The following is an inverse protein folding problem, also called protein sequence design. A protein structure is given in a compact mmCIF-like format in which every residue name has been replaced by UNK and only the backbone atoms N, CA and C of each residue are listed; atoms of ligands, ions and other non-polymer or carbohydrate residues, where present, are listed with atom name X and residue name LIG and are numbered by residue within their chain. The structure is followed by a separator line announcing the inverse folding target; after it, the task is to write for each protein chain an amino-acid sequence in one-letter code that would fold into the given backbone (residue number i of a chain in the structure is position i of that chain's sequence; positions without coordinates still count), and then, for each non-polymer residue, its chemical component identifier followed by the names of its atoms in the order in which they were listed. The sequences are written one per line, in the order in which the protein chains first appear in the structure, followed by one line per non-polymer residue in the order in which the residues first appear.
data_IF_832104908152
#
_entry.id   IF_832104908152
#
_cell.length_a   1.000
_cell.length_b   1.000
_cell.length_c   1.000
_cell.angle_alpha   90.00
_cell.angle_beta   90.00
_cell.angle_gamma   90.00
#
_symmetry.space_group_name_H-M   'P 1'
#
loop_
_entity.id
_entity.type
_entity.pdbx_description
1 polymer ?
#
# COMPACT_ATOMS: atom_id res chain seq x y z
N UNK A 1 10.40 -8.28 23.46
CA UNK A 1 9.27 -8.07 24.22
C UNK A 1 9.11 -6.87 25.19
N UNK A 2 9.64 -5.83 24.43
CA UNK A 2 9.28 -4.67 25.37
C UNK A 2 8.30 -3.91 24.93
N UNK A 3 7.90 -4.42 23.08
CA UNK A 3 6.60 -3.68 22.23
C UNK A 3 4.96 -3.84 22.84
N UNK A 4 5.11 -5.53 23.34
CA UNK A 4 3.54 -5.92 23.83
C UNK A 4 3.01 -4.75 25.30
N UNK A 5 3.62 -4.14 26.30
CA UNK A 5 3.00 -3.94 27.40
C UNK A 5 3.45 -2.34 26.85
N UNK A 6 4.01 -1.68 25.83
CA UNK A 6 3.66 -0.41 25.39
C UNK A 6 2.57 0.01 24.85
N UNK A 7 2.28 -1.05 24.24
CA UNK A 7 1.00 -1.44 23.00
C UNK A 7 -0.25 -1.33 24.35
N UNK A 8 0.01 -2.48 25.47
CA UNK A 8 -1.31 -2.01 26.28
C UNK A 8 -1.07 -1.17 27.21
N UNK A 9 -0.27 -0.14 27.46
CA UNK A 9 -0.13 1.12 27.87
C UNK A 9 -1.16 1.91 26.87
N UNK A 10 -0.38 2.36 25.45
CA UNK A 10 -0.90 2.84 25.10
C UNK A 10 -2.80 2.96 25.00
N UNK A 11 -3.23 1.73 25.03
CA UNK A 11 -4.75 1.44 25.02
C UNK A 11 -5.14 1.84 25.94
N UNK A 12 -4.47 1.77 27.25
CA UNK A 12 -5.05 2.34 28.92
C UNK A 12 -4.91 3.71 28.76
N UNK A 13 -3.94 4.38 27.91
CA UNK A 13 -3.59 5.85 28.29
C UNK A 13 -4.98 6.44 27.03
N UNK A 14 -5.20 5.91 26.49
CA UNK A 14 -5.90 6.74 25.27
C UNK A 14 -7.41 6.34 25.71
N UNK A 15 -8.10 5.22 26.01
CA UNK A 15 -8.86 4.61 26.69
C UNK A 15 -9.29 4.34 28.20
N UNK A 16 -9.28 5.85 28.93
CA UNK A 16 -9.48 5.86 30.06
C UNK A 16 -10.52 4.68 30.82
N UNK A 17 -11.49 4.49 30.18
CA UNK A 17 -12.31 3.25 30.88
C UNK A 17 -12.32 1.72 30.00
N UNK A 18 -10.87 1.57 29.89
CA UNK A 18 -10.46 0.06 29.83
C UNK A 18 -10.07 -0.61 30.90
N UNK A 19 -10.80 -1.45 30.70
CA UNK A 19 -10.39 -2.75 32.01
C UNK A 19 -10.23 -3.74 31.51
N UNK A 20 -9.32 -4.92 32.16
CA UNK A 20 -8.76 -6.17 31.40
C UNK A 20 -7.92 -6.01 29.74
N UNK A 21 -7.57 -5.19 29.95
CA UNK A 21 -6.58 -4.53 28.70
C UNK A 21 -5.86 -6.20 28.15
N UNK A 22 -5.49 -7.42 27.00
CA UNK A 22 -5.26 -7.78 27.13
C UNK A 22 -4.50 -7.71 25.14
N UNK A 23 -3.56 -8.63 24.87
CA UNK A 23 -3.05 -8.38 23.56
C UNK A 23 -3.93 -9.94 23.34
N UNK A 24 -5.19 -9.57 22.32
CA UNK A 24 -6.10 -10.81 21.52
C UNK A 24 -5.57 -11.60 20.23
N UNK A 25 -4.48 -10.51 19.78
CA UNK A 25 -4.06 -11.27 18.41
C UNK A 25 -2.51 -10.20 18.30
N UNK A 26 -1.66 -10.91 17.41
CA UNK A 26 -0.07 -10.43 16.89
C UNK A 26 -0.09 -10.93 15.61
N UNK A 27 0.23 -9.92 14.81
CA UNK A 27 0.52 -10.21 13.26
C UNK A 27 2.08 -9.86 13.38
N UNK A 28 2.95 -10.20 13.73
CA UNK A 28 4.53 -10.09 13.31
C UNK A 28 4.45 -9.92 11.70
N UNK A 29 4.78 -8.96 10.98
CA UNK A 29 5.22 -8.60 9.67
C UNK A 29 4.09 -8.32 8.87
N UNK A 30 3.86 -7.54 9.13
CA UNK A 30 2.39 -6.46 9.14
C UNK A 30 3.00 -4.88 8.43
N UNK A 31 2.83 -5.23 7.11
CA UNK A 31 3.65 -3.66 6.64
C UNK A 31 5.12 -3.38 6.96
N UNK A 32 6.39 -4.67 7.14
CA UNK A 32 7.00 -3.75 7.42
C UNK A 32 7.39 -3.60 9.21
N UNK A 33 6.02 -3.93 9.87
CA UNK A 33 6.16 -3.63 11.17
C UNK A 33 5.65 -4.67 11.92
N UNK A 34 4.90 -4.46 13.48
CA UNK A 34 4.40 -5.58 13.84
C UNK A 34 2.98 -4.95 14.19
N UNK A 35 1.72 -5.77 13.92
CA UNK A 35 0.29 -5.30 14.21
C UNK A 35 -0.02 -5.98 15.51
N UNK A 36 -0.88 -5.39 16.95
CA UNK A 36 -1.03 -5.98 18.06
C UNK A 36 -2.47 -5.68 17.93
N UNK A 37 -3.50 -6.89 18.18
CA UNK A 37 -4.69 -6.48 18.44
C UNK A 37 -5.12 -6.32 19.79
N UNK A 38 -5.45 -5.21 20.87
CA UNK A 38 -5.39 -5.38 22.21
C UNK A 38 -7.14 -5.14 22.26
N UNK A 39 -7.67 -6.56 22.92
CA UNK A 39 -8.79 -6.81 23.35
C UNK A 39 -9.18 -5.82 24.87
N UNK A 40 -10.19 -4.98 25.22
CA UNK A 40 -10.61 -4.29 26.53
C UNK A 40 -12.12 -4.66 26.57
N UNK A 41 -12.13 -4.89 28.02
CA UNK A 41 -13.52 -4.55 28.30
C UNK A 41 -13.99 -2.80 28.81
N UNK A 42 -15.00 -2.48 28.28
CA UNK A 42 -15.74 -1.58 28.82
C UNK A 42 -16.87 -1.84 29.56
N UNK A 43 -17.63 -0.70 30.47
CA UNK A 43 -18.89 -0.61 30.77
C UNK A 43 -20.23 -0.89 29.86
N UNK A 44 -19.72 -0.68 28.58
CA UNK A 44 -20.44 -1.02 27.47
C UNK A 44 -20.48 -2.57 26.92
N UNK A 45 -19.55 -3.09 26.88
CA UNK A 45 -19.04 -4.59 26.15
C UNK A 45 -17.42 -4.36 26.19
N UNK A 46 -17.71 -5.51 25.03
CA UNK A 46 -16.11 -5.85 25.33
C UNK A 46 -15.58 -4.91 23.07
N UNK A 47 -14.50 -4.27 23.45
CA UNK A 47 -13.94 -3.51 22.69
C UNK A 47 -12.42 -4.41 22.09
N UNK A 48 -12.20 -3.44 20.66
CA UNK A 48 -10.64 -3.99 20.63
C UNK A 48 -10.37 -3.09 19.36
N UNK A 49 -8.65 -1.89 20.40
CA UNK A 49 -7.61 -1.62 19.10
C UNK A 49 -6.44 -2.29 18.47
N UNK A 50 -6.62 -1.97 18.01
CA UNK A 50 -5.63 -1.81 16.66
C UNK A 50 -4.02 -1.11 16.82
N UNK A 51 -3.21 -1.63 17.46
CA UNK A 51 -1.81 -0.55 17.35
C UNK A 51 -0.96 -1.77 16.70
N UNK A 52 -0.17 -0.48 15.62
CA UNK A 52 0.96 -0.49 14.68
C UNK A 52 2.31 -0.27 15.20
N UNK A 53 2.87 -1.02 15.09
CA UNK A 53 4.44 -0.77 16.09
C UNK A 53 5.40 -0.75 14.55
N UNK A 54 6.15 0.16 14.09
CA UNK A 54 7.36 0.15 13.17
C UNK A 54 8.16 1.49 13.34
N UNK A 55 9.11 0.87 13.32
CA UNK A 55 10.67 1.66 13.49
C UNK A 55 10.76 2.45 15.09
N UNK A 56 9.86 2.47 15.76
CA UNK A 56 9.66 2.97 17.26
C UNK A 56 8.75 3.95 17.03
N UNK A 57 8.03 3.86 16.52
CA UNK A 57 6.92 4.30 16.36
C UNK A 57 5.53 3.85 16.71
N UNK A 58 4.62 4.22 17.54
CA UNK A 58 4.00 3.25 18.08
C UNK A 58 1.94 4.44 17.15
N UNK A 59 1.17 3.33 16.58
CA UNK A 59 0.27 4.23 15.83
C UNK A 59 -1.01 3.58 16.44
N UNK A 60 -2.21 3.92 17.44
CA UNK A 60 -3.23 3.53 17.91
C UNK A 60 -4.53 3.64 17.22
N UNK A 61 -4.76 2.49 16.21
CA UNK A 61 -6.27 2.89 15.41
C UNK A 61 -7.67 2.12 16.85
N UNK A 62 -8.70 3.27 16.80
CA UNK A 62 -9.39 2.95 17.43
C UNK A 62 -10.83 1.87 16.83
N UNK A 63 -10.71 1.65 15.52
CA UNK A 63 -11.06 0.88 14.66
C UNK A 63 -10.42 0.27 13.16
N UNK A 64 -11.24 -0.81 12.50
CA UNK A 64 -10.44 -0.85 11.37
C UNK A 64 -10.26 0.05 10.46
N UNK A 65 -11.33 0.82 10.31
CA UNK A 65 -11.55 2.33 9.20
C UNK A 65 -10.41 3.05 9.61
N UNK A 66 -10.16 3.30 10.37
CA UNK A 66 -8.88 4.31 11.05
C UNK A 66 -7.57 3.32 10.27
N UNK A 67 -7.49 2.21 10.71
CA UNK A 67 -6.49 1.20 10.34
C UNK A 67 -6.03 1.11 8.42
N UNK A 68 -7.26 1.39 8.16
CA UNK A 68 -7.29 0.88 6.30
C UNK A 68 -6.97 2.67 5.90
N UNK A 69 -7.41 3.92 6.57
CA UNK A 69 -7.07 4.56 5.67
C UNK A 69 -5.70 4.92 6.17
N UNK A 70 -5.13 4.12 7.40
CA UNK A 70 -3.29 4.99 7.20
C UNK A 70 -2.54 3.49 6.29
N UNK A 71 -3.17 2.67 6.21
CA UNK A 71 -2.65 1.74 5.21
C UNK A 71 -3.08 2.23 4.16
N UNK A 72 -4.09 2.97 3.60
CA UNK A 72 -4.23 3.03 2.13
C UNK A 72 -3.49 4.20 1.71
N UNK A 73 -3.21 5.47 2.78
CA UNK A 73 -1.90 6.25 2.59
C UNK A 73 -1.05 5.96 2.35
N UNK A 74 -0.31 4.80 2.78
CA UNK A 74 1.16 4.83 2.30
C UNK A 74 1.53 3.46 1.28
N UNK A 75 -0.09 2.49 0.65
CA UNK A 75 -0.09 1.78 -0.02
C UNK A 75 -0.26 2.81 -1.94
N UNK A 76 -0.87 3.91 -1.24
CA UNK A 76 -0.81 4.48 -3.09
C UNK A 76 0.19 4.95 -3.56
N UNK A 77 1.32 4.86 -2.82
CA UNK A 77 3.24 4.89 -3.77
C UNK A 77 3.16 3.60 -4.67
N UNK A 78 3.18 2.63 -4.31
CA UNK A 78 3.30 1.25 -5.22
C UNK A 78 2.46 0.85 -5.71
N UNK A 79 1.14 0.72 -5.35
CA UNK A 79 0.28 0.31 -5.70
C UNK A 79 -0.38 0.57 -7.71
N UNK A 80 0.22 1.87 -7.86
CA UNK A 80 0.30 2.65 -9.33
C UNK A 80 0.84 1.73 -10.32
N UNK A 81 2.38 1.71 -9.61
CA UNK A 81 3.52 0.49 -10.65
C UNK A 81 2.96 -0.47 -10.66
N UNK A 82 2.43 -1.24 -9.67
CA UNK A 82 1.88 -2.65 -9.58
C UNK A 82 0.71 -3.00 -10.70
N UNK A 83 -0.12 -1.83 -10.28
CA UNK A 83 -1.33 -1.77 -11.08
C UNK A 83 -1.28 -1.76 -12.63
N UNK A 84 -0.22 -1.13 -13.14
CA UNK A 84 -0.06 -0.65 -14.46
C UNK A 84 0.41 -1.69 -15.16
N UNK A 85 0.67 -3.09 -14.69
CA UNK A 85 1.21 -4.03 -15.53
C UNK A 85 3.07 -4.19 -15.76
N UNK A 86 3.24 -4.15 -14.42
CA UNK A 86 5.01 -4.38 -14.11
C UNK A 86 6.22 -3.61 -15.33
N UNK A 87 7.18 -4.36 -15.26
CA UNK A 87 8.12 -3.87 -16.04
C UNK A 87 7.39 -3.44 -17.78
N UNK A 88 6.82 -4.11 -17.86
CA UNK A 88 6.41 -3.79 -19.46
C UNK A 88 5.63 -2.72 -19.48
N UNK A 89 4.62 -2.29 -18.46
CA UNK A 89 4.14 -1.34 -18.35
C UNK A 89 4.56 -0.03 -18.27
N UNK A 90 5.74 0.14 -17.50
CA UNK A 90 6.92 0.76 -17.31
C UNK A 90 7.92 1.39 -18.96
N UNK A 91 7.94 0.42 -19.49
CA UNK A 91 8.55 -0.25 -20.72
C UNK A 91 7.27 0.74 -21.92
N UNK A 92 6.79 0.63 -21.86
CA UNK A 92 5.54 0.82 -22.51
C UNK A 92 5.61 2.67 -22.47
N UNK A 93 4.99 3.39 -20.93
CA UNK A 93 5.37 4.50 -20.72
C UNK A 93 6.56 5.42 -21.35
N UNK A 94 7.66 4.94 -21.47
CA UNK A 94 8.87 5.55 -21.74
C UNK A 94 8.96 5.30 -23.43
N UNK A 95 8.61 4.41 -24.32
CA UNK A 95 8.65 4.30 -25.20
C UNK A 95 7.56 5.10 -25.71
N UNK A 96 6.35 5.64 -25.32
CA UNK A 96 4.86 6.79 -25.47
C UNK A 96 5.57 8.17 -25.14
N UNK A 97 6.60 8.00 -24.01
CA UNK A 97 7.41 9.60 -23.93
C UNK A 97 8.00 9.48 -24.97
N UNK A 98 8.78 8.93 -25.59
CA UNK A 98 9.80 8.82 -26.57
C UNK A 98 9.50 9.28 -27.54
N UNK A 99 8.24 8.52 -27.86
CA UNK A 99 7.88 8.69 -29.51
C UNK A 99 6.92 9.95 -29.49
N UNK A 100 6.37 10.31 -28.55
CA UNK A 100 5.46 12.10 -28.09
C UNK A 100 6.48 13.26 -28.37
N UNK A 101 7.66 13.35 -27.21
CA UNK A 101 8.90 13.87 -27.59
C UNK A 101 9.90 14.08 -28.77
N UNK A 102 9.53 12.84 -29.89
CA UNK A 102 10.10 12.79 -30.89
C UNK A 102 9.36 13.99 -32.18
N UNK A 103 7.92 13.59 -31.84
CA UNK A 103 6.84 14.16 -32.54
C UNK A 103 6.53 15.91 -32.47
N UNK A 104 7.28 15.99 -30.87
CA UNK A 104 6.97 18.04 -30.37
C UNK A 104 7.99 18.06 -30.89
N UNK A 105 8.90 18.39 -30.63
CA UNK A 105 10.68 18.38 -30.46
C UNK A 105 11.21 18.18 -31.88
N UNK A 106 10.75 17.34 -32.48
CA UNK A 106 11.87 16.73 -34.32
C UNK A 106 10.59 16.55 -34.95
N UNK A 107 9.66 17.18 -35.74
CA UNK A 107 8.44 16.58 -36.70
C UNK A 107 8.79 16.33 -37.47
N UNK A 108 9.84 16.98 -38.35
CA UNK A 108 10.87 16.56 -39.21
C UNK A 108 11.59 15.00 -39.59
N UNK A 109 11.74 14.61 -38.29
CA UNK A 109 12.75 13.18 -38.13
C UNK A 109 11.05 12.33 -38.30
N UNK A 110 11.56 11.59 -39.03
CA UNK A 110 11.11 10.17 -39.59
C UNK A 110 11.22 9.15 -37.98
N UNK A 111 9.90 9.21 -37.06
CA UNK A 111 9.64 7.78 -36.31
C UNK A 111 10.65 7.06 -36.38
N UNK A 112 11.43 5.85 -36.02
CA UNK A 112 12.33 5.07 -36.36
C UNK A 112 11.19 3.81 -36.69
N UNK A 113 11.16 3.22 -37.13
CA UNK A 113 10.90 1.84 -37.14
C UNK A 113 10.64 0.51 -36.26
N UNK A 114 11.84 0.90 -35.67
CA UNK A 114 12.17 0.17 -34.48
C UNK A 114 11.13 0.81 -32.77
N UNK A 115 10.57 1.72 -33.37
CA UNK A 115 9.83 2.55 -31.60
C UNK A 115 8.71 2.27 -32.59
N UNK A 116 8.33 2.01 -33.80
CA UNK A 116 6.77 1.84 -34.22
C UNK A 116 6.37 0.06 -33.76
N UNK A 117 7.45 -0.47 -33.97
CA UNK A 117 7.67 -2.00 -33.72
C UNK A 117 7.61 -2.16 -31.83
N UNK A 118 8.09 -1.72 -31.26
CA UNK A 118 8.40 -2.04 -29.83
C UNK A 118 6.96 -1.15 -29.28
N UNK A 119 6.24 -0.19 -29.62
CA UNK A 119 4.65 0.24 -29.11
C UNK A 119 4.04 -0.85 -29.74
N UNK A 120 4.29 -1.17 -30.57
CA UNK A 120 2.59 -2.14 -31.34
C UNK A 120 3.14 -3.76 -30.80
N UNK A 121 4.23 -3.90 -30.29
CA UNK A 121 4.46 -4.78 -29.10
C UNK A 121 3.65 -5.04 -27.73
N UNK A 122 3.95 -3.72 -27.31
CA UNK A 122 3.78 -3.33 -26.30
C UNK A 122 2.35 -3.07 -25.94
N UNK A 123 1.32 -2.63 -26.75
CA UNK A 123 -0.08 -3.11 -27.28
C UNK A 123 -0.54 -4.02 -27.24
N UNK A 124 -0.01 -5.03 -27.97
CA UNK A 124 -0.03 -6.23 -28.15
C UNK A 124 -0.04 -7.44 -27.09
N UNK A 125 0.59 -6.91 -25.90
CA UNK A 125 1.16 -7.49 -24.51
C UNK A 125 -0.03 -6.77 -23.67
N UNK A 126 -0.05 -5.28 -23.78
CA UNK A 126 -1.27 -5.02 -23.00
C UNK A 126 -2.82 -5.64 -23.35
N UNK A 127 -2.95 -5.72 -24.54
CA UNK A 127 -4.39 -6.17 -24.89
C UNK A 127 -4.45 -7.56 -25.21
N UNK A 128 -3.60 -8.30 -25.33
CA UNK A 128 -3.60 -9.88 -25.81
C UNK A 128 -3.56 -10.16 -24.16
N UNK A 129 -2.82 -9.59 -23.31
CA UNK A 129 -2.91 -10.31 -21.80
C UNK A 129 -3.99 -10.01 -21.38
N UNK A 130 -4.98 -9.37 -21.95
CA UNK A 130 -6.46 -8.94 -21.54
C UNK A 130 -7.74 -9.80 -22.00
N UNK A 131 -7.46 -10.53 -23.23
CA UNK A 131 -8.41 -11.65 -23.91
C UNK A 131 -8.35 -13.34 -23.49
N UNK A 132 -7.48 -12.98 -23.04
CA UNK A 132 -7.09 -14.48 -22.44
C UNK A 132 -7.42 -14.62 -21.19
N UNK A 133 -8.31 -14.36 -20.87
CA UNK A 133 -9.43 -14.54 -19.34
C UNK A 133 -11.06 -14.85 -19.36
#
# INVERSE_FOLDING_TARGET
MEYKEKAIEEVRRITSDAKNCRIVNVHPDFMNGTLYVVGFDTDEGKFHNYVYVHKNEIYLAKNEALLLSWISKKTRGLSLLEQIGGSAGIIGLIITLTIVFLVIFRPEAEVPKELWAALTAVLAFYFGSKVAK
#
